data_IF_523106024246
#
_entry.id   IF_523106024246
#
_cell.length_a   1.000
_cell.length_b   1.000
_cell.length_c   1.000
_cell.angle_alpha   90.00
_cell.angle_beta   90.00
_cell.angle_gamma   90.00
#
_symmetry.space_group_name_H-M   'P 1'
#
loop_
_entity.id
_entity.type
_entity.pdbx_description
1 polymer ?
#
# COMPACT_ATOMS: atom_id res chain seq x y z
N UNK A 1 2.29 29.80 18.27
CA UNK A 1 2.28 30.32 16.90
C UNK A 1 2.17 28.60 16.27
N UNK A 2 1.01 28.53 14.86
CA UNK A 2 1.24 27.59 14.31
C UNK A 2 2.65 27.47 13.39
N UNK A 3 3.33 26.45 13.30
CA UNK A 3 4.50 26.21 12.78
C UNK A 3 4.21 26.20 11.29
N UNK A 4 5.38 26.88 10.63
CA UNK A 4 5.13 27.48 9.19
C UNK A 4 5.29 25.95 8.20
N UNK A 5 5.22 26.60 7.12
CA UNK A 5 4.83 25.38 6.03
C UNK A 5 6.66 24.69 5.73
N UNK A 6 7.55 25.81 5.95
CA UNK A 6 8.91 24.93 6.12
C UNK A 6 9.27 23.96 7.10
N UNK A 7 8.47 24.29 8.29
CA UNK A 7 8.92 23.98 9.82
C UNK A 7 8.45 22.63 9.92
N UNK A 8 7.25 22.42 9.11
CA UNK A 8 6.90 21.55 9.08
C UNK A 8 7.11 20.50 7.70
N UNK A 9 7.93 20.51 6.71
CA UNK A 9 8.46 20.38 6.07
C UNK A 9 9.85 19.40 6.31
N UNK A 10 10.41 20.18 7.29
CA UNK A 10 11.71 19.80 7.91
C UNK A 10 11.76 18.66 9.08
N UNK A 11 10.40 18.93 9.74
CA UNK A 11 10.09 17.94 10.59
C UNK A 11 9.89 16.72 10.34
N UNK A 12 8.77 16.44 9.01
CA UNK A 12 8.24 15.61 8.17
C UNK A 12 9.88 15.18 7.62
N UNK A 13 10.98 15.69 7.11
CA UNK A 13 11.87 14.95 6.39
C UNK A 13 12.61 14.26 7.49
N UNK A 14 12.65 14.78 8.61
CA UNK A 14 13.24 13.72 9.80
C UNK A 14 12.88 12.73 10.43
N UNK A 15 11.41 12.41 10.01
CA UNK A 15 10.49 11.31 10.13
C UNK A 15 10.40 10.75 9.41
N UNK A 16 11.11 9.36 9.44
CA UNK A 16 11.01 8.41 8.06
C UNK A 16 10.40 7.40 8.98
N UNK A 17 9.02 7.18 8.49
CA UNK A 17 8.32 6.36 9.16
C UNK A 17 8.70 4.87 9.50
N UNK A 18 9.57 4.49 8.24
CA UNK A 18 10.21 3.03 8.23
C UNK A 18 11.66 3.17 8.94
N UNK A 19 12.60 4.02 9.46
CA UNK A 19 13.65 4.17 10.12
C UNK A 19 14.01 3.53 10.90
N UNK A 20 12.46 2.96 11.66
CA UNK A 20 12.67 2.35 13.40
C UNK A 20 12.79 0.82 13.07
N UNK A 21 12.64 0.65 11.69
CA UNK A 21 12.08 -1.08 11.93
C UNK A 21 13.73 -1.59 10.74
N UNK A 22 14.39 -1.94 10.67
CA UNK A 22 15.13 -2.88 10.57
C UNK A 22 15.08 -4.26 9.64
N UNK A 23 13.77 -4.33 10.08
CA UNK A 23 13.17 -5.38 9.87
C UNK A 23 12.16 -5.42 8.32
N UNK A 24 12.57 -6.19 7.77
CA UNK A 24 11.82 -6.91 6.26
C UNK A 24 10.16 -6.92 6.86
N UNK A 25 9.09 -6.26 6.15
CA UNK A 25 7.45 -6.26 6.26
C UNK A 25 6.87 -5.92 7.63
N UNK A 26 7.50 -5.33 8.46
CA UNK A 26 7.28 -4.95 9.48
C UNK A 26 6.60 -3.19 9.59
N UNK A 27 6.61 -3.08 8.49
CA UNK A 27 6.34 -1.51 8.36
C UNK A 27 6.18 -1.59 6.32
N UNK A 28 4.65 -1.63 6.06
CA UNK A 28 4.48 -1.48 4.87
C UNK A 28 3.98 -0.14 4.33
N UNK A 29 3.69 0.43 2.66
CA UNK A 29 2.66 0.86 1.95
C UNK A 29 2.00 0.16 1.46
N UNK A 30 0.58 0.93 1.05
CA UNK A 30 -0.49 -0.21 0.04
C UNK A 30 -1.21 0.53 -0.49
N UNK A 31 -1.48 0.58 -1.72
CA UNK A 31 -2.13 1.15 -2.68
C UNK A 31 -2.92 0.62 -4.00
N UNK A 32 -3.85 0.88 -4.75
CA UNK A 32 -4.82 0.01 -5.34
C UNK A 32 -4.14 0.68 -6.82
N UNK A 33 -3.72 -0.22 -7.66
CA UNK A 33 -3.70 -0.48 -8.84
C UNK A 33 -5.02 -0.88 -9.95
N UNK A 34 -5.66 0.50 -10.20
CA UNK A 34 -6.93 -0.04 -11.02
C UNK A 34 -6.85 0.02 -12.42
N UNK A 35 -6.06 0.28 -13.21
CA UNK A 35 -5.42 0.92 -14.49
C UNK A 35 -5.82 -0.41 -15.46
N UNK A 36 -6.00 -1.64 -14.94
CA UNK A 36 -6.08 -2.76 -15.69
C UNK A 36 -7.43 -3.35 -16.20
N UNK A 37 -7.19 -3.86 -17.55
CA UNK A 37 -7.83 -4.70 -18.27
C UNK A 37 -8.26 -6.17 -17.62
N UNK A 38 -9.63 -6.78 -17.66
CA UNK A 38 -9.59 -7.83 -17.30
C UNK A 38 -8.66 -8.78 -17.09
N UNK A 39 -7.60 -9.57 -16.79
CA UNK A 39 -6.77 -10.57 -17.10
C UNK A 39 -7.11 -12.02 -16.86
N UNK A 40 -6.50 -12.71 -17.56
CA UNK A 40 -6.82 -14.40 -17.14
C UNK A 40 -8.12 -14.89 -17.17
N UNK A 41 -8.09 -16.02 -16.54
CA UNK A 41 -9.49 -16.91 -16.73
C UNK A 41 -10.34 -16.46 -15.37
N UNK A 42 -9.42 -15.83 -14.37
CA UNK A 42 -10.07 -14.96 -13.08
C UNK A 42 -10.57 -13.79 -13.26
N UNK A 43 -10.31 -13.12 -14.62
CA UNK A 43 -10.81 -11.84 -14.91
C UNK A 43 -10.18 -10.59 -14.04
N UNK A 44 -9.23 -10.69 -13.06
CA UNK A 44 -8.90 -10.01 -12.40
C UNK A 44 -8.32 -8.40 -12.92
N UNK A 45 -8.83 -7.30 -12.50
CA UNK A 45 -9.09 -5.97 -13.46
C UNK A 45 -8.22 -5.17 -12.16
N UNK A 46 -8.14 -5.37 -10.97
CA UNK A 46 -7.21 -4.53 -10.30
C UNK A 46 -5.97 -5.79 -9.46
N UNK A 47 -5.02 -4.46 -8.56
CA UNK A 47 -3.93 -5.46 -8.10
C UNK A 47 -3.66 -4.69 -6.74
N UNK A 48 -4.12 -5.28 -5.48
CA UNK A 48 -3.40 -4.52 -4.51
C UNK A 48 -1.72 -4.24 -4.34
N UNK A 49 -1.32 -3.29 -4.30
CA UNK A 49 0.35 -3.18 -4.41
C UNK A 49 1.36 -2.69 -2.90
N UNK A 50 1.62 -3.77 -2.43
CA UNK A 50 2.18 -3.38 -1.10
C UNK A 50 3.64 -3.68 -1.35
N UNK A 51 4.17 -2.40 -0.88
CA UNK A 51 5.72 -2.17 -0.67
C UNK A 51 6.43 -1.59 0.97
N UNK A 52 7.21 -3.09 0.84
CA UNK A 52 7.87 -3.12 1.89
C UNK A 52 8.67 -1.58 2.82
N UNK A 53 8.79 -1.03 3.56
CA UNK A 53 9.23 -0.29 4.14
C UNK A 53 10.88 0.26 4.00
N UNK A 54 11.47 -1.21 4.14
CA UNK A 54 12.67 -1.63 4.66
C UNK A 54 13.30 -1.87 3.22
N UNK A 55 12.92 -3.12 2.98
CA UNK A 55 13.66 -3.66 1.37
C UNK A 55 13.33 -2.95 0.12
N UNK A 56 11.82 -2.20 0.05
CA UNK A 56 11.32 -1.96 -0.83
C UNK A 56 11.17 -3.06 -1.82
N UNK A 57 11.17 -3.84 -1.52
CA UNK A 57 10.34 -4.96 -2.49
C UNK A 57 8.90 -4.74 -2.70
N UNK A 58 8.33 -4.85 -3.86
CA UNK A 58 6.75 -4.75 -4.13
C UNK A 58 6.52 -6.07 -3.83
N UNK A 59 5.10 -6.25 -3.29
CA UNK A 59 4.15 -7.90 -3.73
C UNK A 59 2.98 -7.27 -4.31
N UNK A 60 2.39 -8.17 -4.98
CA UNK A 60 1.39 -7.37 -6.09
C UNK A 60 0.51 -8.79 -5.95
N UNK A 61 -0.70 -7.96 -5.54
CA UNK A 61 -1.71 -9.03 -5.28
C UNK A 61 -2.61 -8.55 -6.29
N UNK A 62 -3.28 -9.91 -7.53
CA UNK A 62 -4.01 -9.67 -8.04
C UNK A 62 -5.63 -9.87 -7.28
N UNK A 63 -6.87 -8.92 -8.15
CA UNK A 63 -7.92 -8.79 -7.15
C UNK A 63 -8.78 -7.97 -8.47
N UNK A 64 -9.86 -7.85 -7.89
CA UNK A 64 -11.10 -7.09 -8.19
C UNK A 64 -11.10 -5.69 -7.48
N UNK A 65 -11.60 -4.64 -8.48
CA UNK A 65 -12.23 -3.26 -8.58
C UNK A 65 -13.12 -2.92 -7.46
N UNK A 66 -14.46 -3.92 -7.56
CA UNK A 66 -15.39 -4.63 -6.83
C UNK A 66 -15.10 -5.20 -5.58
N UNK A 67 -13.90 -5.60 -5.07
CA UNK A 67 -13.80 -6.39 -3.85
C UNK A 67 -13.90 -5.41 -2.62
N UNK A 68 -14.58 -6.07 -1.59
CA UNK A 68 -14.97 -6.12 -0.23
C UNK A 68 -13.61 -5.17 0.40
N UNK A 69 -14.25 -4.71 1.74
CA UNK A 69 -12.70 -4.72 2.66
C UNK A 69 -12.83 -6.09 3.38
N UNK A 70 -13.63 -7.17 3.23
CA UNK A 70 -13.74 -8.43 4.06
C UNK A 70 -12.52 -9.49 2.93
N UNK A 71 -13.16 -9.16 1.24
CA UNK A 71 -12.26 -9.85 0.53
C UNK A 71 -10.67 -9.34 0.51
N UNK A 72 -10.70 -7.73 0.66
CA UNK A 72 -9.49 -7.74 0.75
C UNK A 72 -8.35 -7.69 2.09
N UNK A 73 -8.98 -8.09 3.02
CA UNK A 73 -8.94 -8.73 4.60
C UNK A 73 -8.06 -10.16 4.09
N UNK A 74 -8.71 -10.62 3.50
CA UNK A 74 -8.82 -12.25 3.27
C UNK A 74 -8.07 -12.11 2.20
N UNK A 75 -8.09 -11.79 1.38
CA UNK A 75 -6.50 -11.87 0.24
C UNK A 75 -4.97 -11.41 0.77
N UNK A 76 -5.33 -10.41 1.88
CA UNK A 76 -3.65 -9.80 2.83
C UNK A 76 -3.66 -11.03 3.59
N UNK A 77 -4.82 -11.79 4.32
CA UNK A 77 -4.46 -12.49 5.14
C UNK A 77 -3.72 -14.01 4.56
N UNK A 78 -4.88 -14.68 3.70
CA UNK A 78 -4.34 -15.83 2.82
C UNK A 78 -2.66 -15.68 2.16
N UNK A 79 -2.13 -14.44 2.01
CA UNK A 79 -1.20 -14.99 0.73
C UNK A 79 0.34 -14.27 1.74
N UNK A 80 -0.40 -12.69 2.09
CA UNK A 80 1.12 -12.20 2.87
C UNK A 80 1.29 -12.63 4.31
N UNK A 81 0.14 -11.95 4.76
CA UNK A 81 0.11 -12.45 6.82
C UNK A 81 0.37 -13.86 7.34
N UNK A 82 -0.17 -15.08 6.42
CA UNK A 82 -0.06 -16.23 6.79
C UNK A 82 1.69 -16.78 6.47
N UNK A 83 2.36 -16.15 5.74
CA UNK A 83 3.53 -16.30 5.53
C UNK A 83 5.07 -15.74 5.99
N UNK A 84 4.64 -14.33 6.17
CA UNK A 84 5.50 -13.21 6.77
C UNK A 84 4.99 -12.83 8.29
N UNK A 85 4.08 -12.80 8.88
CA UNK A 85 3.15 -12.55 10.05
C UNK A 85 3.07 -11.08 10.10
N UNK A 86 2.37 -10.58 10.58
CA UNK A 86 1.41 -9.18 11.22
C UNK A 86 2.74 -8.18 10.97
N UNK A 87 1.63 -7.20 10.29
CA UNK A 87 3.08 -5.46 9.84
C UNK A 87 2.71 -4.92 11.67
N UNK A 88 3.46 -4.65 11.54
CA UNK A 88 3.21 -3.22 12.63
C UNK A 88 2.77 -1.91 12.09
N UNK A 89 3.27 -1.78 11.07
CA UNK A 89 2.22 -0.12 10.18
C UNK A 89 2.04 -0.20 8.90
N UNK A 90 0.78 0.22 8.70
CA UNK A 90 0.42 0.14 7.66
C UNK A 90 -0.20 1.58 7.13
N UNK A 91 0.67 1.96 6.24
CA UNK A 91 0.59 3.65 4.98
C UNK A 91 -0.81 3.40 4.07
N UNK A 92 -1.80 3.80 4.25
CA UNK A 92 -2.30 3.78 2.95
C UNK A 92 -3.29 4.60 2.33
N UNK A 93 -3.65 4.70 1.30
CA UNK A 93 -4.59 6.10 0.58
C UNK A 93 -6.04 6.35 1.97
N UNK A 94 -6.95 6.66 1.59
CA UNK A 94 -8.25 6.61 2.06
C UNK A 94 -9.40 5.61 1.79
N UNK A 95 -8.87 4.79 1.07
CA UNK A 95 -10.18 4.12 -0.19
C UNK A 95 -10.82 3.35 0.80
N UNK A 96 -12.01 3.57 0.52
CA UNK A 96 -13.13 3.38 1.38
C UNK A 96 -12.88 1.49 2.30
N UNK A 97 -12.21 0.48 1.52
CA UNK A 97 -11.91 -0.49 1.97
C UNK A 97 -11.03 -0.53 3.45
N UNK A 98 -9.94 0.26 3.38
CA UNK A 98 -8.64 0.75 4.24
C UNK A 98 -9.32 1.10 5.39
N UNK A 99 -10.53 2.01 5.10
CA UNK A 99 -11.13 3.36 6.34
C UNK A 99 -12.30 2.20 6.51
N UNK A 100 -12.95 1.30 6.04
CA UNK A 100 -14.32 0.35 6.51
C UNK A 100 -13.68 -0.07 8.54
N UNK A 101 -15.00 -0.42 8.62
CA UNK A 101 -15.14 -0.86 10.07
C UNK A 101 -14.17 -1.82 10.38
N UNK A 102 -14.58 -2.91 9.19
CA UNK A 102 -14.34 -4.35 9.32
C UNK A 102 -12.14 -3.77 9.59
N UNK A 103 -11.49 -3.04 8.30
CA UNK A 103 -10.21 -3.58 8.36
C UNK A 103 -9.68 -2.86 9.75
N UNK A 104 -10.18 -2.03 10.10
CA UNK A 104 -9.68 -1.13 11.14
C UNK A 104 -9.78 -1.70 12.78
N UNK A 105 -10.94 -2.70 12.59
CA UNK A 105 -11.05 -3.16 13.95
C UNK A 105 -10.22 -4.56 13.73
N UNK A 106 -10.33 -5.10 12.98
CA UNK A 106 -9.08 -6.19 12.41
C UNK A 106 -7.69 -5.63 12.68
N UNK A 107 -7.12 -5.00 12.36
CA UNK A 107 -5.75 -4.42 12.90
C UNK A 107 -5.59 -4.13 13.78
N UNK A 108 -6.65 -2.89 14.50
CA UNK A 108 -7.00 -2.83 16.20
C UNK A 108 -6.57 -4.30 17.00
N UNK A 109 -7.23 -5.25 16.61
CA UNK A 109 -6.93 -6.46 17.62
C UNK A 109 -5.41 -6.87 17.22
N UNK A 110 -4.96 -7.27 16.26
CA UNK A 110 -3.20 -7.29 15.43
C UNK A 110 -2.52 -6.41 16.44
N UNK A 111 -3.10 -5.35 16.73
CA UNK A 111 -2.20 -3.96 17.26
C UNK A 111 -0.96 -3.62 16.19
N UNK A 112 -1.42 -3.31 15.02
CA UNK A 112 -0.99 -2.82 13.85
C UNK A 112 -1.39 -1.68 13.60
N UNK A 113 -0.94 -0.58 13.59
CA UNK A 113 -1.05 0.79 13.65
C UNK A 113 -1.56 1.38 11.97
N UNK A 114 -2.72 1.67 11.61
CA UNK A 114 -2.85 2.35 10.63
C UNK A 114 -2.74 3.74 10.50
N UNK A 115 -1.79 3.92 9.31
CA UNK A 115 -1.65 5.62 9.25
C UNK A 115 -2.19 6.27 7.49
N UNK A 116 -3.43 6.47 7.47
CA UNK A 116 -3.95 6.88 6.57
C UNK A 116 -3.33 8.52 6.02
N UNK A 117 -2.96 8.24 4.51
CA UNK A 117 -1.90 9.17 3.85
C UNK A 117 -2.91 10.74 3.53
N UNK A 118 -3.01 12.15 4.06
CA UNK A 118 -3.63 13.17 3.59
C UNK A 118 -2.50 13.91 2.21
N UNK A 119 -3.19 14.55 1.71
CA UNK A 119 -3.15 15.17 0.25
C UNK A 119 -1.49 16.00 0.87
N UNK A 120 -1.04 16.31 2.36
CA UNK A 120 -0.10 17.01 2.62
C UNK A 120 0.90 16.04 2.89
N UNK A 121 1.20 14.97 2.84
CA UNK A 121 2.23 13.82 3.42
C UNK A 121 2.75 13.05 2.11
N UNK A 122 3.23 13.48 1.04
CA UNK A 122 3.86 12.80 -0.39
C UNK A 122 4.60 11.80 0.67
N UNK A 123 5.91 11.81 1.08
CA UNK A 123 6.65 10.93 1.62
C UNK A 123 6.35 9.76 2.19
N UNK A 124 5.24 9.45 2.40
CA UNK A 124 4.85 8.27 3.26
C UNK A 124 4.20 7.36 2.24
N UNK A 125 2.68 8.12 1.35
CA UNK A 125 2.35 7.78 0.57
C UNK A 125 2.87 6.95 -0.70
N UNK A 126 4.15 7.86 -0.96
CA UNK A 126 4.77 7.79 -2.26
C UNK A 126 5.59 6.55 -2.36
N UNK A 127 6.16 5.56 -1.68
CA UNK A 127 6.59 4.46 -2.11
C UNK A 127 5.76 3.39 -2.90
N UNK A 128 4.38 2.91 -2.44
CA UNK A 128 3.20 2.24 -3.26
C UNK A 128 2.90 3.21 -4.54
N UNK A 129 2.96 4.41 -4.40
CA UNK A 129 2.17 4.90 -5.47
C UNK A 129 3.29 5.11 -6.89
N UNK A 130 4.61 5.48 -6.35
CA UNK A 130 5.61 5.19 -6.99
C UNK A 130 5.99 3.93 -7.89
N UNK A 131 5.53 3.31 -6.54
CA UNK A 131 5.98 1.93 -7.61
C UNK A 131 4.62 0.85 -8.72
N UNK A 132 3.24 1.86 -8.67
CA UNK A 132 1.77 1.84 -9.70
C UNK A 132 2.70 2.20 -10.43
N UNK A 133 2.92 3.79 -10.54
CA UNK A 133 3.59 4.80 -11.49
C UNK A 133 4.86 3.87 -12.41
N UNK A 134 5.57 2.75 -11.57
CA UNK A 134 6.69 2.28 -12.58
C UNK A 134 6.30 1.32 -13.30
N UNK A 135 5.24 0.71 -12.26
CA UNK A 135 4.75 -0.63 -12.98
C UNK A 135 3.85 -0.26 -14.33
N UNK A 136 2.80 0.48 -13.99
CA UNK A 136 2.21 1.29 -15.35
C UNK A 136 2.73 1.11 -16.66
N UNK A 137 3.99 1.63 -16.24
CA UNK A 137 5.41 2.56 -17.62
C UNK A 137 5.80 1.03 -18.09
N UNK A 138 6.22 0.17 -17.35
CA UNK A 138 6.80 -1.23 -17.91
C UNK A 138 5.55 -2.23 -18.47
N UNK A 139 4.51 -1.92 -18.15
CA UNK A 139 3.28 -2.45 -19.08
C UNK A 139 2.95 -1.95 -19.99
N UNK A 140 3.09 -0.61 -20.06
CA UNK A 140 2.39 0.56 -21.30
C UNK A 140 3.95 -0.36 -22.68
N UNK A 141 4.98 0.03 -21.93
CA UNK A 141 6.43 -0.01 -22.82
C UNK A 141 6.08 -1.53 -23.61
N UNK A 142 5.98 -2.94 -22.39
CA UNK A 142 5.87 -3.91 -23.06
C UNK A 142 4.16 -4.30 -24.35
N UNK A 143 3.45 -3.51 -23.59
CA UNK A 143 2.13 -4.02 -24.78
C UNK A 143 2.69 -3.10 -26.02
N UNK A 144 3.50 -1.84 -25.92
CA UNK A 144 4.22 -1.32 -26.97
C UNK A 144 4.80 -1.79 -28.25
N UNK A 145 5.78 -2.92 -27.19
CA UNK A 145 6.70 -3.56 -27.76
C UNK A 145 6.18 -5.03 -28.70
N UNK A 146 5.00 -5.30 -28.69
CA UNK A 146 4.64 -5.93 -29.20
C UNK A 146 4.63 -7.63 -28.45
N UNK A 147 5.21 -7.88 -27.21
CA UNK A 147 5.51 -9.20 -26.98
C UNK A 147 3.93 -9.30 -25.83
#
# INVERSE_FOLDING_TARGET
MPKSKQEYRQEIWTYDPYSSTKIPLRSCSMDWFTALPPIGHKSYDACLVIVDGYSKTPIFLPCHKDDTAMDTALLLWSIVISHTGLFKNIISDRDPKFTSSLWTNIHRLFGTKLSFSTAYHPQTYGLAERMIQTLEDMIRRLCASGL
#
